data_IF_653108147327
#
_entry.id   IF_653108147327
#
_cell.length_a   1.000
_cell.length_b   1.000
_cell.length_c   1.000
_cell.angle_alpha   90.00
_cell.angle_beta   90.00
_cell.angle_gamma   90.00
#
_symmetry.space_group_name_H-M   'P 1'
#
loop_
_entity.id
_entity.type
_entity.pdbx_description
1 polymer ?
#
# COMPACT_ATOMS: atom_id res chain seq x y z
N UNK A 1 0.14 -7.64 13.68
CA UNK A 1 -1.03 -6.38 12.76
C UNK A 1 -1.72 -7.09 12.57
N UNK A 2 -2.19 -8.36 12.31
CA UNK A 2 -3.33 -9.03 11.77
C UNK A 2 -4.81 -8.64 12.63
N UNK A 3 -4.56 -8.17 13.52
CA UNK A 3 -5.69 -7.51 14.43
C UNK A 3 -6.28 -6.32 14.10
N UNK A 4 -5.25 -5.58 13.40
CA UNK A 4 -5.44 -4.14 12.91
C UNK A 4 -5.99 -4.03 11.97
N UNK A 5 -5.85 -4.94 10.98
CA UNK A 5 -6.16 -4.67 9.19
C UNK A 5 -6.62 -6.10 9.04
N UNK A 6 -7.38 -5.94 7.13
CA UNK A 6 -7.44 -6.85 6.66
C UNK A 6 -6.16 -6.40 5.82
N UNK A 7 -5.84 -7.51 5.13
CA UNK A 7 -5.03 -7.53 4.07
C UNK A 7 -5.47 -8.52 2.96
N UNK A 8 -5.59 -7.30 1.40
CA UNK A 8 -5.82 -8.50 0.35
C UNK A 8 -4.51 -7.87 -0.46
N UNK A 9 -3.83 -9.43 -0.82
CA UNK A 9 -3.28 -9.48 -2.22
C UNK A 9 -3.54 -9.42 -3.69
N UNK A 10 -3.00 -8.60 -4.33
CA UNK A 10 -3.13 -8.14 -5.93
C UNK A 10 -3.44 -9.69 -6.72
N UNK A 11 -3.75 -9.89 -7.57
CA UNK A 11 -3.87 -10.97 -8.71
C UNK A 11 -3.79 -10.29 -9.91
N UNK A 12 -2.60 -10.99 -11.17
CA UNK A 12 -2.72 -10.23 -12.35
C UNK A 12 -3.85 -10.66 -13.14
N UNK A 13 -3.84 -9.81 -13.92
CA UNK A 13 -5.15 -9.99 -15.00
C UNK A 13 -4.31 -10.23 -16.55
N UNK A 14 -4.76 -11.14 -17.35
CA UNK A 14 -4.69 -11.58 -18.53
C UNK A 14 -4.78 -10.64 -19.09
N UNK A 15 -3.70 -10.19 -20.38
CA UNK A 15 -3.56 -9.45 -20.96
C UNK A 15 -5.31 -8.86 -21.89
N UNK A 16 -5.99 -10.00 -22.02
CA UNK A 16 -7.13 -9.97 -22.42
C UNK A 16 -8.25 -9.19 -21.98
N UNK A 17 -7.63 -9.02 -20.73
CA UNK A 17 -8.99 -8.80 -19.65
C UNK A 17 -8.42 -7.50 -18.74
N UNK A 18 -7.61 -6.70 -19.42
CA UNK A 18 -7.27 -5.51 -18.93
C UNK A 18 -7.34 -4.60 -20.62
N UNK A 19 -7.27 -3.15 -20.30
CA UNK A 19 -7.45 -2.33 -21.57
C UNK A 19 -6.29 -0.65 -21.61
N UNK A 20 -6.34 -0.07 -22.65
CA UNK A 20 -5.83 0.81 -21.95
C UNK A 20 -6.96 2.11 -22.45
N UNK A 21 -7.90 2.16 -23.01
CA UNK A 21 -8.78 2.58 -23.34
C UNK A 21 -9.77 3.18 -22.52
N UNK A 22 -9.48 3.27 -20.85
CA UNK A 22 -10.69 3.65 -20.19
C UNK A 22 -12.03 3.01 -19.68
N UNK A 23 -11.87 1.63 -19.98
CA UNK A 23 -12.52 1.15 -19.69
C UNK A 23 -13.15 0.44 -18.52
N UNK A 24 -13.71 0.74 -17.85
CA UNK A 24 -14.35 -0.19 -16.58
C UNK A 24 -13.20 0.17 -15.25
N UNK A 25 -12.76 0.18 -14.26
CA UNK A 25 -11.76 0.89 -12.99
C UNK A 25 -10.71 0.58 -13.47
N UNK A 26 -9.56 1.31 -12.92
CA UNK A 26 -8.40 1.76 -12.94
C UNK A 26 -7.81 0.05 -12.53
N UNK A 27 -6.53 -0.24 -13.26
CA UNK A 27 -5.86 -1.56 -12.97
C UNK A 27 -4.62 -0.99 -12.90
N UNK A 28 -4.01 -1.37 -11.43
CA UNK A 28 -2.53 -1.19 -10.84
C UNK A 28 -2.07 -2.12 -10.57
N UNK A 29 -0.71 -1.92 -11.59
CA UNK A 29 -0.13 -2.86 -11.74
C UNK A 29 1.72 -3.20 -10.74
N UNK A 30 1.63 -2.11 -10.55
CA UNK A 30 2.99 -2.13 -9.56
C UNK A 30 3.45 -0.63 -9.33
N UNK A 31 4.44 -0.55 -9.16
CA UNK A 31 5.56 0.47 -8.98
C UNK A 31 5.35 2.17 -9.41
N UNK A 32 5.06 1.85 -10.98
CA UNK A 32 5.00 2.63 -11.94
C UNK A 32 3.66 3.57 -11.49
N UNK A 33 2.18 3.33 -11.04
CA UNK A 33 1.16 3.58 -10.41
C UNK A 33 1.13 4.33 -9.67
N UNK A 34 2.39 4.44 -9.02
CA UNK A 34 2.81 5.53 -7.95
C UNK A 34 4.14 6.58 -8.02
N UNK A 35 3.07 8.09 -7.47
CA UNK A 35 3.80 8.64 -7.47
C UNK A 35 3.99 9.89 -6.33
N UNK A 36 4.83 9.83 -5.84
CA UNK A 36 5.19 10.96 -4.25
C UNK A 36 3.74 10.33 -3.48
N UNK A 37 3.61 9.58 -3.19
CA UNK A 37 2.56 8.98 -2.54
C UNK A 37 0.64 9.73 -3.20
N UNK A 38 0.65 9.48 -4.50
CA UNK A 38 -0.44 9.64 -5.04
C UNK A 38 -0.45 8.25 -6.22
N UNK A 39 -1.59 8.12 -6.92
CA UNK A 39 -1.69 6.80 -7.37
C UNK A 39 -1.94 7.50 -8.99
N UNK A 40 -1.22 7.09 -10.00
CA UNK A 40 -1.60 7.36 -11.89
C UNK A 40 -2.01 5.84 -12.17
N UNK A 41 -3.32 6.24 -13.07
CA UNK A 41 -4.07 5.43 -13.80
C UNK A 41 -3.17 5.22 -15.02
N UNK A 42 -3.04 4.20 -15.72
CA UNK A 42 -2.47 3.84 -17.29
C UNK A 42 -3.27 2.47 -17.86
N UNK A 43 -3.96 1.92 -17.09
CA UNK A 43 -4.57 0.67 -17.36
C UNK A 43 -5.91 0.41 -16.62
N UNK A 44 -7.08 -0.11 -17.20
CA UNK A 44 -8.38 -0.10 -16.30
C UNK A 44 -8.56 -1.43 -17.00
N UNK A 45 -9.98 -2.22 -16.49
CA UNK A 45 -10.28 -3.43 -16.61
C UNK A 45 -11.98 -3.48 -16.02
N UNK A 46 -13.08 -4.25 -17.16
CA UNK A 46 -14.24 -4.48 -16.75
C UNK A 46 -14.39 -6.01 -16.21
N UNK A 47 -13.29 -6.63 -15.57
CA UNK A 47 -13.27 -8.16 -14.94
C UNK A 47 -12.40 -8.19 -14.01
N UNK A 48 -12.78 -7.23 -12.98
CA UNK A 48 -11.39 -6.97 -12.01
C UNK A 48 -11.99 -8.42 -11.02
N UNK A 49 -10.91 -8.95 -10.65
CA UNK A 49 -10.84 -10.06 -9.36
C UNK A 49 -10.57 -9.84 -7.71
N UNK A 50 -9.18 -8.98 -7.83
CA UNK A 50 -9.30 -8.45 -6.54
C UNK A 50 -9.45 -6.66 -6.05
N UNK A 51 -9.96 -6.14 -5.74
CA UNK A 51 -10.76 -4.80 -6.16
C UNK A 51 -10.58 -3.97 -4.45
N UNK A 52 -9.44 -2.94 -4.61
CA UNK A 52 -9.09 -2.11 -3.24
C UNK A 52 -10.43 -1.00 -3.73
N UNK A 53 -10.77 -0.87 -2.63
CA UNK A 53 -11.93 0.52 -2.02
C UNK A 53 -10.83 1.65 -1.99
N UNK A 54 -12.04 2.79 -1.83
CA UNK A 54 -11.34 4.47 -1.63
C UNK A 54 -11.11 4.26 -0.11
N UNK A 55 -9.98 4.80 -0.04
CA UNK A 55 -9.56 4.63 1.84
C UNK A 55 -8.22 3.72 2.22
N UNK A 56 -8.37 2.37 1.37
CA UNK A 56 -7.13 1.37 1.58
C UNK A 56 -5.81 1.98 1.36
N UNK A 57 -4.69 1.82 2.13
CA UNK A 57 -3.68 1.82 1.84
C UNK A 57 -3.04 0.77 0.99
N UNK A 58 -2.27 1.02 0.24
CA UNK A 58 -1.96 0.45 -0.99
C UNK A 58 -0.25 0.61 -0.75
N UNK A 59 -0.06 -0.26 -1.24
CA UNK A 59 1.66 -0.73 -1.05
C UNK A 59 2.61 -1.45 -2.02
N UNK A 60 3.61 -1.47 -2.43
CA UNK A 60 4.40 -2.31 -3.73
C UNK A 60 4.71 -3.12 -2.50
N UNK A 61 4.45 -4.72 -2.79
CA UNK A 61 5.51 -5.55 -1.99
C UNK A 61 6.28 -6.16 -2.99
N UNK A 62 6.46 -6.02 -4.37
CA UNK A 62 7.47 -7.08 -5.49
C UNK A 62 7.50 -6.01 -6.08
N UNK A 63 9.17 -6.56 -7.09
CA UNK A 63 9.25 -5.43 -8.01
C UNK A 63 10.10 -4.11 -7.19
N UNK A 64 9.61 -3.37 -7.58
CA UNK A 64 10.07 -1.64 -6.51
C UNK A 64 9.70 -2.34 -5.49
N UNK A 65 9.78 -2.29 -4.37
CA UNK A 65 8.63 -2.06 -3.04
C UNK A 65 9.28 -1.05 -2.30
N UNK A 66 8.09 -1.18 -1.66
CA UNK A 66 7.69 0.03 -0.45
C UNK A 66 6.85 1.37 -1.18
N UNK A 67 6.76 1.36 -2.59
CA UNK A 67 5.61 3.00 -2.91
C UNK A 67 4.25 2.43 -1.91
N UNK A 68 3.55 3.87 -1.89
CA UNK A 68 2.45 3.69 -0.69
C UNK A 68 1.72 4.91 -1.08
N UNK A 69 0.08 4.60 -1.18
CA UNK A 69 -0.32 5.28 -1.65
C UNK A 69 -1.64 5.14 -0.84
N UNK A 70 -2.35 5.71 -0.49
CA UNK A 70 -4.18 5.77 0.27
C UNK A 70 -4.70 5.65 -1.62
N UNK A 71 -5.37 4.73 -1.75
CA UNK A 71 -6.44 4.86 -2.76
C UNK A 71 -7.85 5.64 -2.90
N UNK A 72 -7.64 6.62 -3.61
CA UNK A 72 -8.69 7.62 -3.92
C UNK A 72 -9.14 7.43 -5.34
N UNK A 73 -8.97 6.40 -5.81
CA UNK A 73 -10.33 5.54 -6.99
C UNK A 73 -11.64 4.80 -6.00
N UNK A 74 -12.83 4.86 -6.40
CA UNK A 74 -13.87 4.18 -5.97
C UNK A 74 -13.44 3.20 -6.10
N UNK A 75 -13.31 2.28 -6.90
CA UNK A 75 -12.47 0.91 -7.03
C UNK A 75 -11.29 0.94 -7.89
N UNK A 76 -10.01 -0.03 -7.72
CA UNK A 76 -9.08 -0.34 -8.96
C UNK A 76 -9.01 -1.64 -8.23
N UNK A 77 -8.73 -1.90 -9.52
CA UNK A 77 -8.18 -3.43 -9.59
C UNK A 77 -6.70 -3.44 -9.10
N UNK A 78 -5.92 -4.14 -8.35
CA UNK A 78 -4.65 -4.31 -7.52
C UNK A 78 -4.09 -5.72 -8.30
N UNK A 79 -2.78 -5.86 -9.00
CA UNK A 79 -1.91 -6.40 -9.47
C UNK A 79 -1.19 -7.52 -8.49
N UNK A 80 -0.52 -8.37 -8.08
CA UNK A 80 0.66 -9.07 -7.78
C UNK A 80 1.54 -8.69 -6.78
N UNK A 81 2.03 -7.15 -7.06
CA UNK A 81 2.94 -6.44 -6.56
C UNK A 81 2.43 -5.73 -5.91
N UNK A 82 0.97 -5.81 -5.86
CA UNK A 82 0.66 -4.55 -4.67
C UNK A 82 -0.33 -5.55 -3.52
N UNK A 83 -0.25 -4.74 -2.55
CA UNK A 83 -1.26 -5.42 -1.68
C UNK A 83 -1.91 -4.44 -0.78
N UNK A 84 -3.46 -4.06 -0.33
CA UNK A 84 -4.41 -3.39 0.25
C UNK A 84 -4.19 -3.68 1.46
N UNK A 85 -3.99 -2.62 2.22
CA UNK A 85 -4.23 -2.72 3.52
C UNK A 85 -5.84 -1.93 4.28
N UNK A 86 -6.21 -2.85 4.46
CA UNK A 86 -7.62 -2.21 5.44
C UNK A 86 -7.73 -1.76 6.31
N UNK A 87 -7.88 -0.94 7.32
CA UNK A 87 -7.69 -0.98 8.42
C UNK A 87 -9.38 -1.14 9.20
N UNK A 88 -9.15 -2.27 10.42
CA UNK A 88 -10.17 -2.44 11.13
C UNK A 88 -11.02 -1.00 12.00
N UNK A 89 -10.16 0.14 12.32
CA UNK A 89 -10.36 1.46 12.69
C UNK A 89 -9.64 2.19 11.79
N UNK A 90 -10.19 2.99 10.96
CA UNK A 90 -10.06 4.14 9.92
C UNK A 90 -9.24 5.03 10.81
N UNK A 91 -9.32 5.14 11.99
CA UNK A 91 -8.59 6.29 12.86
C UNK A 91 -7.24 6.02 13.25
N UNK A 92 -6.67 4.80 12.63
CA UNK A 92 -5.56 4.09 12.97
C UNK A 92 -4.73 3.91 11.19
N UNK A 93 -5.56 4.02 10.41
CA UNK A 93 -5.24 4.51 9.00
C UNK A 93 -3.09 5.13 8.71
N UNK A 94 -3.83 6.68 9.18
CA UNK A 94 -2.05 7.29 9.31
C UNK A 94 -0.91 6.76 10.47
N UNK A 95 -0.87 5.86 10.97
CA UNK A 95 -0.38 5.34 12.36
C UNK A 95 0.25 4.36 11.14
N UNK A 96 -0.53 3.26 11.05
CA UNK A 96 -0.01 2.27 10.46
C UNK A 96 0.57 2.14 9.25
N UNK A 97 0.16 3.12 8.28
CA UNK A 97 1.38 3.93 7.25
C UNK A 97 2.50 4.07 7.74
N UNK A 98 2.64 5.12 8.45
CA UNK A 98 4.18 5.11 8.90
C UNK A 98 4.77 4.27 9.63
N UNK A 99 4.28 3.06 10.33
CA UNK A 99 4.56 2.01 11.07
C UNK A 99 5.22 0.97 9.98
N UNK A 100 4.41 1.00 8.59
CA UNK A 100 5.08 0.29 7.40
C UNK A 100 5.96 0.62 6.53
N UNK A 101 6.22 1.69 6.45
CA UNK A 101 7.05 2.89 6.25
C UNK A 101 8.20 2.70 6.56
N UNK A 102 8.77 2.81 8.42
CA UNK A 102 9.66 1.70 9.13
C UNK A 102 9.79 0.84 9.01
N UNK A 103 9.06 -0.70 8.65
CA UNK A 103 9.13 -1.59 8.43
C UNK A 103 10.01 -2.12 6.69
N UNK A 104 9.40 -1.85 6.27
CA UNK A 104 10.05 -1.15 5.06
C UNK A 104 10.94 -0.85 4.64
N UNK A 105 11.38 0.55 5.34
CA UNK A 105 13.00 0.85 5.56
C UNK A 105 13.95 -0.25 6.14
N UNK A 106 13.88 -0.66 7.17
CA UNK A 106 14.50 -1.53 8.29
C UNK A 106 14.44 -2.82 7.19
N UNK A 107 14.16 -3.24 6.07
CA UNK A 107 13.69 -4.47 5.34
C UNK A 107 15.14 -3.78 4.57
N UNK A 108 15.23 -2.66 3.87
CA UNK A 108 15.60 -2.93 2.68
C UNK A 108 17.05 -2.36 3.26
N UNK A 109 17.34 -1.35 4.46
CA UNK A 109 18.41 -1.24 5.17
C UNK A 109 19.25 -2.60 5.37
N UNK A 110 18.52 -3.65 5.71
CA UNK A 110 19.29 -4.94 5.83
C UNK A 110 19.65 -6.17 4.52
N UNK A 111 18.84 -5.57 3.60
CA UNK A 111 18.91 -6.11 2.14
C UNK A 111 20.76 -6.06 1.42
N UNK A 112 20.79 -6.98 1.19
CA UNK A 112 22.74 -7.02 0.75
C UNK A 112 21.93 -7.63 -1.07
N UNK A 113 22.29 -6.46 -1.82
CA UNK A 113 21.81 -6.12 -3.04
C UNK A 113 20.49 -6.44 -3.13
N UNK A 114 19.87 -7.54 -3.95
CA UNK A 114 18.29 -7.51 -4.18
C UNK A 114 17.39 -7.43 -2.73
N UNK A 115 16.45 -6.27 -3.21
CA UNK A 115 15.31 -6.09 -1.94
C UNK A 115 14.39 -7.04 -1.96
N UNK A 116 14.56 -8.28 -1.56
CA UNK A 116 13.32 -9.68 -1.51
C UNK A 116 11.93 -8.81 -1.27
N UNK A 117 11.41 -9.21 -1.80
CA UNK A 117 9.81 -9.37 -1.42
C UNK A 117 9.10 -8.86 -0.58
N UNK A 118 7.77 -8.83 0.08
CA UNK A 118 7.58 -8.37 1.35
C UNK A 118 6.32 -9.76 1.01
N UNK A 119 6.36 -11.18 2.00
CA UNK A 119 5.11 -11.94 1.39
C UNK A 119 4.23 -11.54 2.71
N UNK A 120 3.24 -11.67 2.84
CA UNK A 120 1.89 -11.39 3.33
C UNK A 120 2.17 -11.83 4.78
N UNK A 121 2.60 -12.68 5.39
CA UNK A 121 2.95 -13.49 6.76
C UNK A 121 4.08 -11.87 7.42
N UNK A 122 4.68 -11.62 6.95
CA UNK A 122 5.71 -11.08 7.11
C UNK A 122 4.86 -9.45 7.89
N UNK A 123 3.82 -8.98 6.96
CA UNK A 123 3.10 -7.87 7.83
C UNK A 123 1.95 -8.27 8.59
N UNK A 124 1.43 -9.46 8.43
CA UNK A 124 0.32 -9.86 8.92
C UNK A 124 1.28 -10.30 10.89
N UNK A 125 2.55 -11.41 10.83
CA UNK A 125 3.08 -11.12 11.95
C UNK A 125 3.48 -10.68 12.43
N UNK A 126 3.72 -8.94 11.98
CA UNK A 126 4.49 -7.72 12.74
C UNK A 126 3.74 -7.31 13.44
N UNK A 127 4.73 -7.14 14.75
CA UNK A 127 4.17 -6.62 16.42
C UNK A 127 3.81 -5.29 16.23
N UNK A 128 2.92 -4.39 16.65
CA UNK A 128 2.69 -3.25 16.36
C UNK A 128 2.39 -2.80 17.57
N UNK A 129 2.70 -1.51 18.41
CA UNK A 129 2.62 -1.04 19.47
C UNK A 129 1.42 -0.09 18.78
N UNK A 130 0.44 -0.16 19.62
CA UNK A 130 -0.91 0.58 19.73
C UNK A 130 -1.11 1.34 20.99
N UNK A 131 -0.01 2.57 21.03
CA UNK A 131 -0.34 4.03 21.47
C UNK A 131 -1.95 4.33 21.48
N UNK A 132 -2.57 4.92 22.57
CA UNK A 132 -3.69 5.62 22.30
C UNK A 132 -4.03 6.49 21.10
N UNK A 133 -5.22 7.06 20.70
CA UNK A 133 -5.48 7.32 19.26
C UNK A 133 -4.34 8.96 19.12
N UNK A 134 -4.22 9.58 20.53
CA UNK A 134 -3.82 10.96 20.58
C UNK A 134 -2.50 10.94 20.74
N UNK A 135 -1.72 9.91 20.77
CA UNK A 135 -0.38 9.83 20.75
C UNK A 135 0.07 9.10 19.29
N UNK A 136 -0.90 8.49 18.82
CA UNK A 136 -0.87 8.17 17.43
C UNK A 136 -0.76 9.57 16.15
N UNK A 137 -1.87 9.88 16.77
CA UNK A 137 -1.61 11.47 16.04
C UNK A 137 -0.12 12.45 15.98
N UNK A 138 0.00 12.29 17.17
CA UNK A 138 0.97 13.23 17.66
C UNK A 138 2.53 12.72 16.75
N UNK A 139 2.16 11.04 16.50
CA UNK A 139 3.79 10.75 16.08
C UNK A 139 3.52 10.68 15.01
N UNK A 140 2.51 10.76 13.66
CA UNK A 140 2.26 10.62 12.62
C UNK A 140 2.63 12.60 12.19
N UNK A 141 2.17 13.32 12.95
CA UNK A 141 2.51 15.11 13.09
C UNK A 141 3.86 15.09 13.11
N UNK A 142 4.67 14.15 14.06
CA UNK A 142 6.05 14.89 14.49
C UNK A 142 6.76 13.89 13.10
N UNK A 143 6.61 13.23 12.28
CA UNK A 143 7.09 11.98 11.35
C UNK A 143 6.96 13.21 10.12
N UNK A 144 5.88 13.25 9.58
CA UNK A 144 5.37 14.26 9.05
C UNK A 144 6.23 15.84 8.51
N UNK A 145 6.39 16.36 10.22
CA UNK A 145 7.24 17.48 10.09
C UNK A 145 8.62 17.19 9.83
N UNK A 146 9.13 15.72 10.26
CA UNK A 146 10.52 15.53 10.22
C UNK A 146 10.92 15.38 8.30
N UNK A 147 10.42 14.64 8.29
CA UNK A 147 10.31 14.43 6.55
C UNK A 147 9.64 15.43 5.39
N UNK A 148 8.91 16.55 5.79
CA UNK A 148 9.14 18.16 5.03
C UNK A 148 10.51 19.27 5.31
N UNK A 149 10.93 18.63 6.42
CA UNK A 149 12.15 19.38 6.55
C UNK A 149 13.31 18.99 5.80
N UNK A 150 13.49 17.57 5.76
CA UNK A 150 14.36 16.64 5.07
C UNK A 150 14.12 16.72 3.81
N UNK A 151 13.12 17.09 2.63
CA UNK A 151 12.62 16.92 2.00
C UNK A 151 12.93 18.15 1.02
#
# INVERSE_FOLDING_TARGET
MSALIDLMSGVDLASSQYNDCHKGMPYLTGASNFDNGNLIENRWTEQPKRVAVRGDLLFTCKGTVGAMAINNFEEAHIARQIMAVKPIDVKTLSYLEVFLMSMVESIKSQAKGVIPGIERNTILDALVPVPPVGEQRMIVSGIHSLLRTLG
#
